data_IF_276337637915
#
_entry.id   IF_276337637915
#
_cell.length_a   1.000
_cell.length_b   1.000
_cell.length_c   1.000
_cell.angle_alpha   90.00
_cell.angle_beta   90.00
_cell.angle_gamma   90.00
#
_symmetry.space_group_name_H-M   'P 1'
#
loop_
_entity.id
_entity.type
_entity.pdbx_description
1 polymer ?
#
# COMPACT_ATOMS: atom_id res chain seq x y z
N UNK A 1 11.98 -46.64 36.12
CA UNK A 1 12.15 -44.82 36.30
C UNK A 1 12.16 -44.83 34.77
N UNK A 2 11.82 -44.69 33.62
CA UNK A 2 11.79 -44.74 32.30
C UNK A 2 11.44 -42.87 32.50
N UNK A 3 12.44 -42.07 31.86
CA UNK A 3 12.07 -40.65 31.52
C UNK A 3 11.26 -40.66 30.48
N UNK A 4 10.40 -40.09 30.19
CA UNK A 4 9.34 -39.71 28.57
C UNK A 4 10.05 -38.41 28.52
N UNK A 5 11.00 -38.29 27.16
CA UNK A 5 11.46 -37.00 26.75
C UNK A 5 10.11 -36.12 26.35
N UNK A 6 9.51 -35.14 26.50
CA UNK A 6 8.65 -34.44 25.61
C UNK A 6 9.08 -33.96 24.34
N UNK A 7 8.88 -34.29 23.23
CA UNK A 7 9.18 -33.76 22.10
C UNK A 7 8.13 -32.79 21.52
N UNK A 8 9.13 -31.08 22.23
CA UNK A 8 7.85 -30.07 21.92
C UNK A 8 8.11 -29.79 20.81
N UNK A 9 6.95 -30.18 20.06
CA UNK A 9 6.57 -29.96 18.72
C UNK A 9 6.71 -28.30 18.28
N UNK A 10 7.11 -27.90 17.86
CA UNK A 10 7.85 -26.74 17.47
C UNK A 10 6.01 -26.27 16.49
N UNK A 11 5.11 -25.55 16.67
CA UNK A 11 4.24 -24.98 16.62
C UNK A 11 4.49 -23.92 15.03
N UNK A 12 4.93 -24.42 13.79
CA UNK A 12 5.10 -23.32 12.48
C UNK A 12 3.80 -22.27 12.96
N UNK A 13 4.61 -21.15 12.97
CA UNK A 13 3.99 -20.07 12.82
C UNK A 13 3.23 -19.72 11.42
N UNK A 14 1.91 -20.31 11.46
CA UNK A 14 1.50 -19.66 10.08
C UNK A 14 1.28 -18.24 9.60
N UNK A 15 3.18 -17.57 8.85
CA UNK A 15 2.08 -16.25 8.48
C UNK A 15 1.48 -16.63 7.66
N UNK A 16 0.29 -15.97 8.32
CA UNK A 16 -0.83 -15.98 7.06
C UNK A 16 -0.29 -14.67 5.89
N UNK A 17 -0.34 -15.19 5.17
CA UNK A 17 -0.12 -14.31 4.07
C UNK A 17 -1.26 -13.59 3.81
N UNK A 18 -1.31 -12.13 3.95
CA UNK A 18 -2.84 -11.74 3.23
C UNK A 18 -2.51 -11.41 1.57
N UNK A 19 -4.25 -12.20 1.08
CA UNK A 19 -4.38 -12.21 -0.26
C UNK A 19 -5.63 -11.38 -0.60
N UNK A 20 -6.09 -10.76 -1.31
CA UNK A 20 -7.46 -10.27 -2.07
C UNK A 20 -8.19 -11.44 -2.18
N UNK A 21 -9.74 -11.15 -1.51
CA UNK A 21 -10.48 -12.45 -1.47
C UNK A 21 -11.29 -12.43 -2.64
N UNK A 22 -11.93 -11.20 -2.62
CA UNK A 22 -12.86 -10.44 -3.39
C UNK A 22 -12.93 -8.63 -4.48
N UNK A 23 -13.32 -8.68 -5.26
CA UNK A 23 -13.22 -7.69 -5.84
C UNK A 23 -12.37 -7.80 -6.91
N UNK A 24 -12.33 -6.69 -8.28
CA UNK A 24 -11.37 -6.82 -9.23
C UNK A 24 -10.03 -6.90 -8.66
N UNK A 25 -9.78 -6.95 -7.84
CA UNK A 25 -8.06 -7.43 -7.75
C UNK A 25 -7.71 -8.96 -7.31
N UNK A 26 -9.24 -9.55 -7.08
CA UNK A 26 -9.01 -11.19 -6.96
C UNK A 26 -9.51 -11.53 -8.50
N UNK A 27 -9.46 -10.84 -9.58
CA UNK A 27 -9.29 -10.93 -11.18
C UNK A 27 -8.13 -11.14 -11.52
N UNK A 28 -7.66 -11.51 -12.63
CA UNK A 28 -6.57 -11.52 -13.14
C UNK A 28 -5.34 -12.24 -12.46
N UNK A 29 -5.81 -13.57 -11.74
CA UNK A 29 -4.71 -14.19 -11.31
C UNK A 29 -4.84 -13.87 -9.51
N UNK A 30 -5.31 -12.77 -9.31
CA UNK A 30 -5.57 -12.53 -8.04
C UNK A 30 -3.89 -11.47 -7.31
N UNK A 31 -4.49 -11.06 -6.41
CA UNK A 31 -3.31 -10.03 -6.16
C UNK A 31 -3.20 -10.87 -4.06
N UNK A 32 -2.03 -11.12 -4.74
CA UNK A 32 -1.32 -11.85 -3.06
C UNK A 32 0.19 -10.75 -2.70
N UNK A 33 0.56 -9.58 -3.12
CA UNK A 33 1.57 -8.62 -2.71
C UNK A 33 2.92 -10.07 -2.62
N UNK A 34 3.36 -9.59 -1.34
CA UNK A 34 4.86 -10.29 -0.95
C UNK A 34 4.96 -11.48 -0.43
N UNK A 35 3.44 -12.71 -0.81
CA UNK A 35 3.38 -14.00 -0.87
C UNK A 35 4.86 -14.48 -0.84
N UNK A 36 5.35 -15.25 0.02
CA UNK A 36 6.65 -16.56 -0.26
C UNK A 36 8.25 -15.49 -0.25
N UNK A 37 8.14 -14.05 -0.26
CA UNK A 37 8.76 -12.88 -0.19
C UNK A 37 10.05 -12.73 1.85
N UNK A 38 10.65 -11.95 2.02
CA UNK A 38 11.28 -11.74 2.74
C UNK A 38 10.37 -10.94 3.46
N UNK A 39 10.71 -10.73 4.86
CA UNK A 39 9.68 -10.16 5.96
C UNK A 39 10.67 -9.15 6.37
N UNK A 40 10.51 -7.70 6.77
CA UNK A 40 10.82 -6.71 7.30
C UNK A 40 10.44 -6.06 7.95
N UNK A 41 10.38 -5.42 9.30
CA UNK A 41 10.12 -4.29 10.15
C UNK A 41 10.77 -3.21 10.22
N UNK A 42 10.13 -2.40 9.41
CA UNK A 42 10.69 -0.63 9.50
C UNK A 42 10.22 0.39 10.39
N UNK A 43 11.05 1.35 10.73
CA UNK A 43 10.41 2.42 11.67
C UNK A 43 11.30 3.21 11.19
N UNK A 44 11.57 3.91 10.02
CA UNK A 44 12.53 4.89 9.56
C UNK A 44 12.02 5.40 8.07
N UNK A 45 11.83 6.55 8.09
CA UNK A 45 11.73 6.71 6.40
C UNK A 45 12.71 6.12 5.11
N UNK A 46 13.59 7.08 5.36
CA UNK A 46 14.78 5.91 4.93
C UNK A 46 14.67 4.55 4.62
N UNK A 47 14.48 3.56 5.71
CA UNK A 47 14.61 2.45 5.55
C UNK A 47 13.40 1.96 4.96
N UNK A 48 12.24 2.67 5.38
CA UNK A 48 10.94 2.26 4.74
C UNK A 48 10.70 2.28 2.88
N UNK A 49 11.19 3.43 2.17
CA UNK A 49 11.36 3.75 1.10
C UNK A 49 12.77 2.74 0.22
N UNK A 50 13.65 2.45 1.26
CA UNK A 50 14.42 1.19 0.56
C UNK A 50 14.11 -0.24 0.60
N UNK A 51 12.98 -0.50 1.77
CA UNK A 51 12.35 -1.84 1.59
C UNK A 51 11.28 -2.29 0.51
N UNK A 52 10.95 -1.24 0.55
CA UNK A 52 9.69 -1.03 -0.44
C UNK A 52 9.78 -1.14 -2.38
N UNK A 53 11.04 -0.93 -2.56
CA UNK A 53 11.60 -0.31 -3.62
C UNK A 53 11.84 -1.40 -4.99
N UNK A 54 12.01 -2.96 -4.35
CA UNK A 54 12.61 -3.82 -5.22
C UNK A 54 11.30 -4.74 -5.64
N UNK A 55 11.33 -5.23 -6.54
CA UNK A 55 10.81 -6.54 -7.58
C UNK A 55 10.52 -7.81 -7.46
N UNK A 56 11.25 -7.81 -5.95
CA UNK A 56 11.60 -9.47 -6.06
C UNK A 56 10.62 -9.30 -4.16
N UNK A 57 9.53 -10.40 -4.07
CA UNK A 57 8.39 -10.75 -3.21
C UNK A 57 8.84 -10.38 -2.01
N UNK A 58 8.00 -9.33 -1.36
CA UNK A 58 8.37 -9.21 0.20
C UNK A 58 7.00 -8.37 0.70
N UNK A 59 7.30 -8.41 2.05
CA UNK A 59 6.40 -8.16 3.01
C UNK A 59 7.10 -6.75 4.23
N UNK A 60 6.73 -5.59 3.59
CA UNK A 60 7.39 -4.82 4.61
C UNK A 60 6.49 -3.83 6.18
N UNK A 61 6.40 -4.53 7.36
CA UNK A 61 5.99 -3.59 8.22
C UNK A 61 6.33 -2.45 8.64
N UNK A 62 5.28 -1.69 8.90
CA UNK A 62 5.76 0.02 9.50
C UNK A 62 5.37 -0.47 10.57
N UNK A 63 6.33 -0.04 11.82
CA UNK A 63 6.35 0.37 13.39
C UNK A 63 6.34 1.33 13.12
N UNK A 64 5.70 2.77 13.54
CA UNK A 64 5.53 3.89 13.89
C UNK A 64 5.57 4.60 13.06
N UNK A 65 5.42 6.11 13.61
CA UNK A 65 5.11 7.17 12.22
C UNK A 65 6.36 7.28 11.16
N UNK A 66 6.49 7.84 10.19
CA UNK A 66 7.38 8.24 9.50
C UNK A 66 6.79 9.45 8.71
N UNK A 67 7.39 10.63 8.59
CA UNK A 67 7.86 11.48 7.39
C UNK A 67 8.51 11.72 6.39
N UNK A 68 7.72 11.32 5.18
CA UNK A 68 7.88 11.14 3.80
C UNK A 68 7.48 12.56 3.54
N UNK A 69 8.73 12.94 2.10
CA UNK A 69 9.08 14.58 2.18
C UNK A 69 8.55 14.70 0.23
N UNK A 70 8.00 13.26 -0.40
CA UNK A 70 7.66 13.63 -1.56
C UNK A 70 6.89 12.02 -1.59
N UNK A 71 6.54 11.49 -3.06
CA UNK A 71 5.90 9.68 -2.99
C UNK A 71 7.39 8.89 -2.99
N UNK A 72 7.20 7.86 -2.19
CA UNK A 72 7.64 6.89 -2.09
C UNK A 72 7.41 5.57 -3.15
N UNK A 73 8.40 5.36 -4.23
CA UNK A 73 8.36 4.41 -5.38
C UNK A 73 8.18 2.42 -4.89
N UNK A 74 7.28 2.07 -4.74
CA UNK A 74 6.91 0.96 -4.69
C UNK A 74 7.39 -0.56 -5.72
N UNK A 75 7.96 -0.83 -5.97
CA UNK A 75 8.36 -2.43 -6.82
C UNK A 75 7.05 -3.46 -6.66
N UNK A 76 7.42 -3.99 -7.47
CA UNK A 76 6.40 -5.62 -7.67
C UNK A 76 6.18 -6.22 -6.29
N UNK A 77 5.20 -7.31 -6.47
CA UNK A 77 5.28 -8.13 -5.83
C UNK A 77 5.36 -7.86 -4.13
N UNK A 78 4.78 -6.92 -3.70
CA UNK A 78 5.23 -5.57 -2.64
C UNK A 78 3.58 -6.11 -1.73
N UNK A 79 3.84 -6.24 -0.18
CA UNK A 79 3.14 -6.16 0.72
C UNK A 79 3.10 -5.18 2.08
N UNK A 80 2.70 -3.43 2.10
CA UNK A 80 3.09 -3.03 2.87
C UNK A 80 1.99 -3.14 4.08
N UNK A 81 2.28 -3.48 5.50
CA UNK A 81 1.19 -3.15 6.28
C UNK A 81 1.53 -2.95 7.78
N UNK A 82 0.92 -1.49 8.16
CA UNK A 82 0.79 -1.30 9.39
C UNK A 82 0.97 -2.04 10.54
N UNK A 83 1.77 -2.18 11.54
CA UNK A 83 2.05 -2.62 12.66
C UNK A 83 0.82 -1.86 13.90
N UNK A 84 -0.47 -3.04 14.07
CA UNK A 84 -0.92 -2.30 14.91
C UNK A 84 -2.20 -1.19 14.67
N UNK A 85 -1.76 0.27 15.43
CA UNK A 85 -2.29 1.63 15.43
C UNK A 85 -1.11 2.59 14.97
N UNK A 86 0.39 1.99 14.62
CA UNK A 86 1.56 2.55 14.31
C UNK A 86 1.99 2.63 12.89
N UNK A 87 1.71 2.25 11.87
CA UNK A 87 1.74 2.70 10.83
C UNK A 87 1.24 3.36 10.18
N UNK A 88 1.93 4.61 10.34
CA UNK A 88 1.90 5.94 10.24
C UNK A 88 2.61 6.61 9.11
N UNK A 89 2.32 7.15 8.02
CA UNK A 89 2.65 7.90 7.03
C UNK A 89 1.91 9.41 6.73
N UNK A 90 3.03 10.73 7.25
CA UNK A 90 2.70 11.99 6.80
C UNK A 90 3.45 12.22 6.04
N UNK A 91 3.04 13.59 5.04
CA UNK A 91 3.71 14.71 4.52
C UNK A 91 3.71 14.03 2.97
N UNK A 92 4.03 12.52 2.89
CA UNK A 92 4.22 12.44 1.43
C UNK A 92 3.46 10.97 1.38
N UNK A 93 3.14 10.60 0.56
CA UNK A 93 2.41 9.46 -0.37
C UNK A 93 3.32 8.44 -0.73
N UNK A 94 2.07 7.83 -1.49
CA UNK A 94 2.78 5.79 -2.05
C UNK A 94 2.88 5.71 -4.11
N UNK A 95 3.98 5.92 -4.08
CA UNK A 95 3.72 5.30 -5.71
C UNK A 95 3.77 4.14 -6.37
N UNK A 96 2.67 3.94 -7.32
CA UNK A 96 2.34 2.72 -8.07
C UNK A 96 2.65 2.57 -9.12
N UNK A 97 3.83 2.83 -10.06
CA UNK A 97 4.10 3.24 -11.56
C UNK A 97 4.39 2.41 -12.09
N UNK A 98 3.37 1.73 -13.33
CA UNK A 98 3.95 0.25 -14.44
C UNK A 98 4.27 -0.84 -13.34
N UNK A 99 3.58 -1.21 -12.34
CA UNK A 99 3.81 -1.96 -11.04
C UNK A 99 2.99 -2.90 -11.32
N UNK A 100 2.67 -3.92 -10.63
CA UNK A 100 1.78 -5.00 -10.02
C UNK A 100 2.20 -5.93 -8.84
N UNK A 101 0.85 -6.77 -8.84
CA UNK A 101 0.33 -7.13 -7.36
C UNK A 101 0.76 -6.69 -6.23
N UNK A 102 0.27 -5.63 -5.59
CA UNK A 102 1.19 -4.82 -4.51
C UNK A 102 -0.42 -4.97 -3.01
N UNK A 103 0.01 -4.84 -2.40
CA UNK A 103 -1.11 -4.81 -1.37
C UNK A 103 -0.36 -3.59 -0.46
N UNK A 104 -1.49 -2.96 0.31
CA UNK A 104 -1.41 -1.32 0.97
C UNK A 104 -2.40 -1.95 2.34
N UNK A 105 -1.96 -2.18 3.76
CA UNK A 105 -3.08 -2.47 4.27
C UNK A 105 -2.52 -1.76 5.43
N UNK A 106 -3.65 -1.03 6.36
CA UNK A 106 -3.31 -0.98 7.71
C UNK A 106 -2.42 0.53 8.17
N UNK A 107 -2.82 1.10 7.33
CA UNK A 107 -1.85 2.20 7.70
C UNK A 107 -2.78 3.42 7.67
N UNK A 108 -2.10 4.40 8.06
CA UNK A 108 -3.04 5.35 8.39
C UNK A 108 -1.92 6.63 7.48
N UNK A 109 -2.33 7.40 6.20
CA UNK A 109 -1.64 8.41 5.52
C UNK A 109 -2.29 9.38 5.23
N UNK A 110 -1.26 10.57 5.78
CA UNK A 110 -2.05 11.87 5.94
C UNK A 110 -1.50 12.79 5.60
N UNK A 111 -1.54 14.31 5.69
CA UNK A 111 -1.00 15.69 5.07
C UNK A 111 -0.35 15.54 3.25
N UNK A 112 -0.56 14.81 3.26
CA UNK A 112 0.38 14.49 1.57
C UNK A 112 0.18 15.78 1.04
N UNK A 113 1.21 16.50 1.11
CA UNK A 113 1.42 17.75 0.30
C UNK A 113 1.53 17.82 -1.18
N UNK A 114 1.12 18.46 -1.77
CA UNK A 114 1.46 17.77 -3.51
C UNK A 114 1.65 17.39 -4.15
N UNK A 115 0.79 16.48 -3.51
CA UNK A 115 0.64 15.00 -4.10
C UNK A 115 0.05 13.84 -3.62
N UNK A 116 -0.54 12.82 -4.00
CA UNK A 116 -1.33 11.79 -3.54
C UNK A 116 -1.42 11.29 -2.52
N UNK A 117 -2.17 10.60 -1.85
CA UNK A 117 -1.94 10.00 -0.54
C UNK A 117 -1.00 8.33 -1.05
N UNK A 118 -1.70 7.93 -2.38
CA UNK A 118 -1.21 6.54 -3.15
C UNK A 118 -2.09 7.27 -4.54
N UNK A 119 -0.98 7.02 -5.32
CA UNK A 119 -0.74 7.07 -7.25
C UNK A 119 -0.39 5.70 -7.54
N UNK A 120 -1.95 4.99 -8.30
CA UNK A 120 -1.64 4.23 -8.87
C UNK A 120 -1.60 4.52 -10.77
N UNK A 121 -0.76 4.16 -11.31
CA UNK A 121 -0.63 4.60 -12.59
C UNK A 121 0.04 4.12 -13.37
N UNK A 122 -0.15 4.19 -14.89
CA UNK A 122 0.35 3.88 -16.46
C UNK A 122 0.41 2.15 -16.29
N UNK A 123 -0.51 1.27 -16.57
CA UNK A 123 -0.87 0.61 -16.38
C UNK A 123 -0.68 -0.66 -14.81
N UNK A 124 -0.54 -0.01 -14.18
CA UNK A 124 -0.42 -0.83 -12.69
C UNK A 124 -1.52 -1.46 -12.49
N UNK A 125 -1.20 -2.82 -11.88
CA UNK A 125 -2.33 -3.69 -11.77
C UNK A 125 -2.34 -4.76 -10.92
N UNK A 126 -3.57 -5.03 -10.72
CA UNK A 126 -3.60 -6.35 -9.51
C UNK A 126 -3.38 -5.51 -7.66
N UNK A 127 -3.47 -4.90 -7.39
CA UNK A 127 -3.25 -3.98 -6.03
C UNK A 127 -4.67 -3.85 -5.10
N UNK A 128 -4.59 -3.81 -4.17
CA UNK A 128 -5.16 -4.00 -2.91
C UNK A 128 -5.16 -2.69 -2.02
N UNK A 129 -5.84 -1.94 -2.00
CA UNK A 129 -5.71 -1.12 -0.70
C UNK A 129 -6.70 -1.43 0.14
N UNK A 130 -6.48 -1.61 1.84
CA UNK A 130 -7.36 -1.89 2.75
C UNK A 130 -7.43 -1.97 4.25
N UNK A 131 -8.05 -1.36 4.33
CA UNK A 131 -7.92 -1.24 6.21
C UNK A 131 -7.51 -0.04 6.08
N UNK A 132 -7.03 0.89 5.45
CA UNK A 132 -6.09 1.94 5.89
C UNK A 132 -6.93 3.09 5.88
N UNK A 133 -6.68 3.88 6.89
CA UNK A 133 -7.00 5.40 6.75
C UNK A 133 -6.63 6.57 6.19
N UNK A 134 -7.19 7.72 5.54
CA UNK A 134 -6.47 8.77 4.72
C UNK A 134 -7.02 10.07 5.07
N UNK A 135 -6.76 11.02 5.51
CA UNK A 135 -7.15 12.76 5.60
C UNK A 135 -6.14 13.36 6.29
N UNK A 136 -6.59 14.76 5.54
CA UNK A 136 -5.56 16.05 5.91
C UNK A 136 -6.23 16.80 6.57
N UNK A 137 -6.68 17.88 5.99
CA UNK A 137 -6.96 19.02 7.25
C UNK A 137 -7.49 20.00 6.04
N UNK A 138 -8.83 20.83 6.52
CA UNK A 138 -9.95 22.27 5.65
C UNK A 138 -9.31 23.25 5.65
N UNK A 139 -7.92 23.18 6.37
CA UNK A 139 -7.51 25.01 6.28
C UNK A 139 -6.55 25.50 5.53
N UNK A 140 -6.01 24.80 4.52
CA UNK A 140 -4.79 25.21 3.91
C UNK A 140 -5.69 25.57 2.47
N UNK A 141 -6.60 25.47 1.89
CA UNK A 141 -7.94 25.63 0.95
C UNK A 141 -7.83 24.57 -0.54
N UNK A 142 -8.47 24.33 -1.68
CA UNK A 142 -8.62 23.46 -1.77
C UNK A 142 -7.93 22.63 -2.32
N UNK A 143 -6.69 23.20 -3.05
CA UNK A 143 -5.34 22.76 -3.85
C UNK A 143 -4.62 22.47 -3.13
N UNK A 144 -4.33 22.48 -1.76
CA UNK A 144 -2.89 22.50 -1.28
C UNK A 144 -2.74 21.13 -0.37
N UNK A 145 -3.56 20.12 -0.56
CA UNK A 145 -3.59 18.65 -1.10
C UNK A 145 -4.03 18.18 -2.09
N UNK A 146 -3.53 17.19 -3.00
CA UNK A 146 -4.15 16.48 -3.87
C UNK A 146 -5.15 15.26 -3.69
N UNK A 147 -4.87 14.31 -4.46
CA UNK A 147 -6.20 12.73 -4.34
C UNK A 147 -5.19 12.54 -2.72
N UNK A 148 -6.07 11.80 -2.62
CA UNK A 148 -6.06 10.61 -1.29
C UNK A 148 -5.47 9.15 -2.27
N UNK A 149 -6.50 8.61 -3.27
CA UNK A 149 -5.95 7.41 -3.50
C UNK A 149 -6.76 7.45 -5.04
N UNK A 150 -5.44 7.95 -6.24
CA UNK A 150 -5.68 7.85 -7.46
C UNK A 150 -5.58 6.89 -8.19
N UNK A 151 -6.27 6.68 -9.18
CA UNK A 151 -6.37 5.17 -10.20
C UNK A 151 -6.57 6.23 -11.58
N UNK A 152 -5.31 6.08 -12.28
CA UNK A 152 -5.18 6.92 -13.54
C UNK A 152 -4.21 6.20 -14.45
N UNK A 153 -4.02 6.67 -16.06
CA UNK A 153 -3.40 6.07 -16.76
C UNK A 153 -3.11 4.51 -17.10
N UNK A 154 -4.72 4.14 -17.28
CA UNK A 154 -5.07 2.73 -17.81
C UNK A 154 -4.44 1.76 -16.75
N UNK A 155 -4.47 1.81 -15.55
CA UNK A 155 -4.46 1.08 -14.40
C UNK A 155 -5.63 -0.03 -13.80
N UNK A 156 -5.75 -1.05 -14.05
CA UNK A 156 -6.71 -1.87 -13.64
C UNK A 156 -6.30 -3.16 -12.88
N UNK A 157 -7.66 -4.12 -12.27
CA UNK A 157 -7.69 -4.94 -11.23
C UNK A 157 -7.60 -4.12 -9.78
N UNK A 158 -7.91 -2.98 -9.40
CA UNK A 158 -8.14 -2.36 -8.11
C UNK A 158 -9.09 -2.70 -7.44
N UNK A 159 -8.77 -3.04 -6.19
CA UNK A 159 -9.85 -2.69 -5.24
C UNK A 159 -9.29 -2.04 -4.02
N UNK A 160 -10.42 -1.07 -3.74
CA UNK A 160 -10.31 -0.19 -2.30
C UNK A 160 -11.72 -0.98 -1.10
N UNK A 161 -11.38 -1.45 -0.60
CA UNK A 161 -11.96 -1.69 0.59
C UNK A 161 -11.86 -1.39 1.77
N UNK A 162 -12.58 -1.44 2.97
CA UNK A 162 -12.68 -0.93 4.07
C UNK A 162 -11.72 0.42 4.62
N UNK A 163 -11.30 0.86 3.58
CA UNK A 163 -10.47 2.31 3.95
C UNK A 163 -11.68 3.52 4.35
N UNK A 164 -10.66 4.17 5.78
CA UNK A 164 -11.60 5.39 5.93
C UNK A 164 -11.12 6.34 5.46
N UNK A 165 -11.90 7.51 4.39
CA UNK A 165 -11.75 8.62 3.93
C UNK A 165 -12.07 9.74 4.62
N UNK A 166 -11.44 10.58 5.16
CA UNK A 166 -11.98 11.88 5.82
C UNK A 166 -11.01 13.01 5.68
N UNK A 167 -11.89 14.43 6.12
CA UNK A 167 -11.05 15.43 6.65
C UNK A 167 -10.04 15.99 4.86
N UNK A 168 -10.84 16.21 3.77
CA UNK A 168 -9.86 15.91 2.81
C UNK A 168 -11.11 16.45 1.39
N UNK A 169 -10.95 17.46 0.44
CA UNK A 169 -11.22 17.74 -0.15
C UNK A 169 -10.93 17.22 -1.61
N UNK A 170 -10.38 16.22 -2.46
CA UNK A 170 -10.32 15.56 -3.10
C UNK A 170 -9.60 14.31 -3.13
N UNK A 171 -10.71 13.57 -3.16
CA UNK A 171 -10.86 12.20 -2.24
C UNK A 171 -10.30 11.03 -3.36
N UNK A 172 -10.37 10.86 -4.55
CA UNK A 172 -10.24 10.10 -5.34
C UNK A 172 -10.69 10.44 -6.31
N UNK A 173 -9.41 9.79 -7.27
CA UNK A 173 -9.95 9.85 -8.94
C UNK A 173 -9.84 8.96 -9.62
N UNK A 174 -10.89 8.29 -10.79
CA UNK A 174 -10.79 7.40 -11.53
C UNK A 174 -10.22 8.04 -12.92
N UNK A 175 -9.73 7.77 -13.44
CA UNK A 175 -9.36 8.52 -15.23
C UNK A 175 -9.34 9.88 -14.93
N UNK A 176 -7.82 10.59 -15.16
CA UNK A 176 -7.48 11.76 -14.72
C UNK A 176 -7.23 12.66 -16.21
N UNK A 177 -7.64 11.91 -17.66
CA UNK A 177 -7.72 12.76 -18.56
C UNK A 177 -8.91 12.03 -19.35
N UNK A 178 -9.95 12.58 -19.94
CA UNK A 178 -10.92 12.34 -20.61
C UNK A 178 -10.37 12.19 -21.96
N UNK A 179 -9.55 12.44 -22.50
CA UNK A 179 -8.82 12.33 -23.74
C UNK A 179 -7.94 10.60 -23.62
N UNK A 180 -8.14 10.06 -22.47
CA UNK A 180 -7.20 8.95 -22.03
C UNK A 180 -5.52 8.85 -22.18
N UNK A 181 -5.02 10.33 -22.21
CA UNK A 181 -3.60 10.68 -22.22
C UNK A 181 -2.83 9.69 -22.92
N UNK A 182 -2.65 9.65 -24.23
CA UNK A 182 -2.00 8.46 -25.37
C UNK A 182 -1.20 8.38 -25.00
N UNK A 183 -0.76 7.37 -24.05
CA UNK A 183 -0.03 6.28 -23.36
C UNK A 183 0.21 5.22 -24.17
N UNK A 184 0.31 4.24 -24.92
CA UNK A 184 0.22 3.07 -25.86
C UNK A 184 0.57 2.31 -25.11
N UNK A 185 -0.39 1.09 -25.42
CA UNK A 185 0.04 -0.38 -25.33
C UNK A 185 1.55 -0.74 -25.94
#
# INVERSE_FOLDING_TARGET
MTRFTFCLLLLSLFTSFTTAQDGYASQNGGTTGGKGGTTTTVSAAGAFQTAIKSDTPKTVYLKGPITLSSQAQIGNNTSIIGVGTTGIINGGGLEIDRKSNVIIRNLVINKVVGDDGITIQHGAHNIWIDHNEFYSDLNHGFDYYDGQVDITHASDYVTVSYNYFHDHYKSSLVGGDPDGGKEGE
#
